data_IF_012267190520
#
_entry.id   IF_012267190520
#
_cell.length_a   1.000
_cell.length_b   1.000
_cell.length_c   1.000
_cell.angle_alpha   90.00
_cell.angle_beta   90.00
_cell.angle_gamma   90.00
#
_symmetry.space_group_name_H-M   'P 1'
#
loop_
_entity.id
_entity.type
_entity.pdbx_description
1 polymer ?
#
# COMPACT_ATOMS: atom_id res chain seq x y z
N UNK A 1 22.53 -18.54 0.45
CA UNK A 1 22.42 -17.43 0.95
C UNK A 1 23.12 -16.21 -0.17
N UNK A 2 22.46 -15.51 -0.89
CA UNK A 2 23.35 -14.85 -2.15
C UNK A 2 22.70 -13.36 -1.67
N UNK A 3 23.67 -12.68 -1.62
CA UNK A 3 23.04 -11.81 -0.64
C UNK A 3 22.67 -10.17 -2.20
N UNK A 4 21.79 -10.36 -2.20
CA UNK A 4 21.44 -9.52 -3.32
C UNK A 4 21.29 -7.97 -2.96
N UNK A 5 22.07 -7.35 -3.49
CA UNK A 5 22.62 -5.72 -2.32
C UNK A 5 22.28 -4.77 -2.97
N UNK A 6 21.43 -4.99 -4.61
CA UNK A 6 21.34 -3.67 -5.38
C UNK A 6 20.16 -4.19 -6.53
N UNK A 7 19.17 -3.02 -6.54
CA UNK A 7 18.17 -3.22 -6.98
C UNK A 7 18.38 -3.79 -8.45
N UNK A 8 19.33 -3.38 -8.95
CA UNK A 8 20.02 -4.04 -10.67
C UNK A 8 19.88 -5.82 -10.44
N UNK A 9 20.38 -6.28 -9.43
CA UNK A 9 20.85 -7.30 -9.07
C UNK A 9 19.60 -8.43 -9.02
N UNK A 10 18.21 -7.87 -8.39
CA UNK A 10 16.99 -8.12 -8.29
C UNK A 10 16.32 -8.30 -10.14
N UNK A 11 16.30 -6.90 -10.60
CA UNK A 11 15.70 -7.09 -11.69
C UNK A 11 16.31 -8.38 -12.96
N UNK A 12 17.35 -8.21 -13.11
CA UNK A 12 17.96 -9.29 -13.59
C UNK A 12 17.56 -11.19 -13.08
N UNK A 13 17.03 -11.21 -11.92
CA UNK A 13 16.77 -12.30 -11.19
C UNK A 13 15.32 -12.71 -11.63
N UNK A 14 14.77 -11.56 -11.73
CA UNK A 14 13.14 -11.38 -12.45
C UNK A 14 12.76 -11.75 -13.80
N UNK A 15 13.70 -11.80 -14.38
CA UNK A 15 14.02 -11.99 -16.04
C UNK A 15 13.07 -10.48 -16.97
N UNK A 16 13.08 -9.20 -16.56
CA UNK A 16 12.75 -8.29 -16.75
C UNK A 16 13.29 -7.84 -18.05
N UNK A 17 13.52 -8.28 -18.99
CA UNK A 17 14.27 -7.63 -20.34
C UNK A 17 13.37 -6.01 -20.20
N UNK A 18 14.36 -5.08 -20.17
CA UNK A 18 13.71 -3.51 -20.77
C UNK A 18 14.24 -3.65 -21.92
N UNK A 19 13.18 -3.95 -22.55
CA UNK A 19 12.82 -3.45 -24.18
C UNK A 19 11.70 -3.27 -24.52
N UNK A 20 11.34 -2.09 -23.98
CA UNK A 20 10.09 -1.38 -24.50
C UNK A 20 10.07 -0.07 -23.74
N UNK A 21 10.25 0.64 -24.54
CA UNK A 21 9.78 1.84 -24.35
C UNK A 21 8.52 2.29 -24.15
N UNK A 22 7.52 2.19 -22.81
CA UNK A 22 6.13 2.62 -23.15
C UNK A 22 6.43 4.32 -23.19
N UNK A 23 6.01 5.00 -24.35
CA UNK A 23 5.85 6.43 -25.03
C UNK A 23 4.86 6.87 -24.41
N UNK A 24 5.06 7.46 -22.67
CA UNK A 24 3.78 8.39 -22.08
C UNK A 24 3.52 9.40 -22.68
N UNK A 25 3.25 9.76 -23.75
CA UNK A 25 2.40 10.69 -24.52
C UNK A 25 1.20 10.51 -25.26
N UNK A 26 -0.13 10.66 -25.21
CA UNK A 26 -1.13 11.78 -25.26
C UNK A 26 -2.04 11.18 -24.91
N UNK A 27 -2.30 11.64 -23.48
CA UNK A 27 -3.76 11.26 -23.04
C UNK A 27 -4.66 13.07 -23.37
N UNK A 28 -5.14 12.83 -24.41
CA UNK A 28 -5.86 14.12 -25.12
C UNK A 28 -7.47 13.27 -24.75
N UNK A 29 -7.98 13.79 -24.12
CA UNK A 29 -9.20 14.23 -23.59
C UNK A 29 -10.50 15.18 -24.51
N UNK A 30 -11.07 13.88 -25.88
CA UNK A 30 -12.06 14.77 -26.05
C UNK A 30 -13.02 14.19 -26.18
N UNK A 31 -14.20 14.58 -25.67
CA UNK A 31 -15.56 13.97 -25.72
C UNK A 31 -16.49 14.51 -27.15
N UNK A 32 -16.89 13.24 -27.41
CA UNK A 32 -18.19 13.64 -28.71
C UNK A 32 -18.76 12.67 -28.51
N UNK A 33 -20.03 12.90 -27.63
CA UNK A 33 -21.38 11.63 -28.04
C UNK A 33 -21.71 11.26 -29.53
N UNK A 34 -21.63 10.46 -30.13
CA UNK A 34 -22.67 9.97 -31.28
C UNK A 34 -23.27 8.20 -30.93
N UNK A 35 -24.28 8.12 -30.65
CA UNK A 35 -25.26 6.92 -30.83
C UNK A 35 -25.20 6.49 -32.00
N UNK A 36 -24.75 5.71 -32.53
CA UNK A 36 -25.00 4.25 -33.47
C UNK A 36 -26.37 3.62 -33.27
N UNK A 37 -27.58 4.20 -34.18
CA UNK A 37 -28.88 3.28 -34.06
C UNK A 37 -28.74 1.62 -35.11
N UNK A 38 -28.76 0.72 -34.59
CA UNK A 38 -28.44 -0.63 -35.42
C UNK A 38 -29.71 -0.71 -36.24
N UNK A 39 -29.22 -0.90 -37.99
CA UNK A 39 -30.46 -1.44 -38.46
C UNK A 39 -29.99 -2.61 -38.89
N UNK A 40 -30.71 -3.92 -38.98
CA UNK A 40 -30.53 -4.80 -38.84
C UNK A 40 -30.42 -5.63 -40.53
N UNK A 41 -29.36 -6.37 -41.12
CA UNK A 41 -29.13 -6.56 -42.33
C UNK A 41 -30.29 -7.83 -42.62
N UNK A 42 -31.38 -7.65 -43.52
CA UNK A 42 -31.97 -8.58 -44.40
C UNK A 42 -31.27 -9.58 -45.26
N UNK A 43 -30.75 -11.06 -44.97
CA UNK A 43 -30.21 -11.96 -45.60
C UNK A 43 -31.27 -12.85 -46.62
N UNK A 44 -30.97 -12.36 -47.57
CA UNK A 44 -31.31 -13.13 -49.29
C UNK A 44 -30.23 -13.07 -50.35
N UNK A 45 -29.31 -13.84 -50.43
CA UNK A 45 -29.21 -14.85 -51.34
C UNK A 45 -27.75 -15.16 -51.53
N UNK A 46 -27.83 -16.40 -51.96
CA UNK A 46 -26.90 -17.62 -52.72
C UNK A 46 -25.25 -17.73 -52.51
N UNK A 47 -24.95 -18.83 -52.09
CA UNK A 47 -23.72 -19.62 -51.80
C UNK A 47 -23.26 -19.45 -53.37
N UNK A 48 -22.55 -19.61 -53.59
CA UNK A 48 -21.51 -20.42 -54.74
C UNK A 48 -20.19 -20.70 -54.43
N UNK A 49 -20.14 -22.11 -54.75
CA UNK A 49 -19.15 -22.67 -54.03
C UNK A 49 -17.47 -22.62 -54.58
N UNK A 50 -17.09 -21.83 -54.36
CA UNK A 50 -15.63 -21.88 -54.09
C UNK A 50 -15.16 -21.05 -53.51
N UNK A 51 -15.80 -20.42 -52.39
CA UNK A 51 -15.51 -19.53 -51.22
C UNK A 51 -14.88 -20.53 -50.35
N UNK A 52 -15.78 -21.98 -49.56
CA UNK A 52 -15.83 -22.19 -48.37
C UNK A 52 -14.03 -23.04 -48.07
N UNK A 53 -12.79 -22.75 -49.45
CA UNK A 53 -11.46 -22.91 -48.75
C UNK A 53 -11.03 -22.00 -48.22
N UNK A 54 -11.17 -20.47 -48.19
CA UNK A 54 -11.04 -19.24 -47.69
C UNK A 54 -11.63 -18.77 -46.49
N UNK A 55 -13.05 -19.34 -46.65
CA UNK A 55 -13.06 -18.61 -45.12
C UNK A 55 -12.80 -19.81 -43.95
N UNK A 56 -13.05 -20.87 -44.40
CA UNK A 56 -12.26 -22.32 -43.14
C UNK A 56 -11.06 -21.72 -42.70
N UNK A 57 -9.80 -21.54 -43.68
CA UNK A 57 -8.89 -20.97 -43.41
C UNK A 57 -8.74 -19.37 -42.26
N UNK A 58 -9.32 -19.10 -42.93
CA UNK A 58 -9.65 -17.48 -42.41
C UNK A 58 -10.51 -17.49 -40.59
N UNK A 59 -11.19 -18.24 -40.45
CA UNK A 59 -11.76 -18.76 -39.19
C UNK A 59 -11.22 -19.40 -38.66
N UNK A 60 -9.95 -20.29 -38.84
CA UNK A 60 -9.21 -21.20 -38.21
C UNK A 60 -8.04 -20.34 -37.72
N UNK A 61 -7.43 -19.23 -38.58
CA UNK A 61 -6.82 -18.29 -37.82
C UNK A 61 -7.04 -16.81 -37.05
N UNK A 62 -8.90 -16.82 -37.08
CA UNK A 62 -9.22 -15.89 -36.15
C UNK A 62 -9.47 -16.87 -35.31
N UNK A 63 -9.74 -18.41 -34.85
CA UNK A 63 -9.94 -19.01 -33.35
C UNK A 63 -8.44 -19.18 -32.98
N UNK A 64 -7.42 -19.37 -33.79
CA UNK A 64 -6.10 -19.45 -32.89
C UNK A 64 -5.52 -18.03 -32.48
N UNK A 65 -5.67 -16.69 -32.69
CA UNK A 65 -5.85 -15.46 -32.36
C UNK A 65 -6.48 -15.28 -31.05
N UNK A 66 -7.95 -15.38 -31.09
CA UNK A 66 -8.78 -15.84 -29.81
C UNK A 66 -8.30 -16.53 -28.77
N UNK A 67 -8.03 -17.85 -29.21
CA UNK A 67 -7.43 -18.75 -28.07
C UNK A 67 -5.83 -18.32 -27.65
N UNK A 68 -4.66 -17.94 -28.36
CA UNK A 68 -3.75 -17.18 -28.05
C UNK A 68 -3.58 -15.98 -27.25
N UNK A 69 -4.87 -14.91 -27.42
CA UNK A 69 -5.74 -13.91 -26.74
C UNK A 69 -5.65 -14.44 -24.99
N UNK A 70 -6.88 -15.41 -25.14
CA UNK A 70 -7.47 -16.20 -23.91
C UNK A 70 -6.03 -16.61 -22.91
N UNK A 71 -5.01 -17.40 -23.84
CA UNK A 71 -4.00 -17.76 -23.45
C UNK A 71 -2.74 -16.62 -22.44
N UNK A 72 -2.66 -15.82 -23.30
CA UNK A 72 -1.95 -14.46 -22.61
C UNK A 72 -2.86 -13.57 -21.82
N UNK A 73 -4.36 -13.30 -21.65
CA UNK A 73 -4.62 -12.82 -20.50
C UNK A 73 -4.65 -13.87 -19.32
N UNK A 74 -4.54 -14.88 -19.59
CA UNK A 74 -4.46 -16.40 -18.48
C UNK A 74 -3.13 -16.02 -17.74
N UNK A 75 -1.81 -16.15 -18.38
CA UNK A 75 -0.81 -15.75 -17.98
C UNK A 75 -0.81 -14.32 -17.31
N UNK A 76 -1.18 -13.32 -17.53
CA UNK A 76 -0.74 -12.46 -17.00
C UNK A 76 -1.85 -12.42 -15.84
N UNK A 77 -3.45 -12.93 -15.94
CA UNK A 77 -3.96 -12.97 -14.42
C UNK A 77 -3.38 -13.95 -13.20
N UNK A 78 -2.22 -14.76 -13.72
CA UNK A 78 -2.10 -15.61 -12.84
C UNK A 78 -0.56 -15.15 -12.18
N UNK A 79 -0.01 -14.26 -13.57
CA UNK A 79 1.65 -14.28 -13.09
C UNK A 79 0.57 -12.63 -11.77
N UNK A 80 0.36 -11.45 -12.15
CA UNK A 80 -0.30 -10.92 -11.13
C UNK A 80 -0.85 -11.65 -9.79
N UNK A 81 -1.78 -12.46 -9.80
CA UNK A 81 -2.07 -13.17 -8.81
C UNK A 81 -0.92 -13.81 -7.66
N UNK A 82 0.62 -14.34 -7.96
CA UNK A 82 1.66 -14.42 -7.95
C UNK A 82 2.06 -13.22 -7.26
N UNK A 83 2.28 -12.01 -7.76
CA UNK A 83 2.71 -11.03 -7.60
C UNK A 83 1.84 -10.59 -6.38
N UNK A 84 0.64 -10.36 -6.34
CA UNK A 84 -0.04 -9.93 -4.85
C UNK A 84 0.00 -10.67 -4.22
N UNK A 85 0.40 -12.52 -4.00
CA UNK A 85 0.35 -12.86 -2.95
C UNK A 85 1.86 -12.92 -2.24
N UNK A 86 2.99 -12.71 -3.04
CA UNK A 86 4.54 -12.36 -2.49
C UNK A 86 4.24 -11.22 -1.88
N UNK A 87 3.67 -10.37 -2.21
CA UNK A 87 3.51 -8.66 -1.80
C UNK A 87 2.71 -8.97 -0.14
N UNK A 88 1.59 -9.78 -0.14
CA UNK A 88 1.03 -10.31 0.97
C UNK A 88 1.90 -10.86 1.98
N UNK A 89 2.57 -11.48 1.56
CA UNK A 89 3.40 -12.96 2.13
C UNK A 89 4.53 -11.52 2.80
N UNK A 90 5.08 -10.99 1.93
CA UNK A 90 6.51 -9.82 2.16
C UNK A 90 6.15 -8.77 3.30
N UNK A 91 4.36 -8.22 3.33
CA UNK A 91 4.34 -7.47 4.28
C UNK A 91 3.98 -7.91 5.54
N UNK A 92 3.10 -9.65 5.23
CA UNK A 92 3.22 -10.35 7.30
C UNK A 92 4.56 -10.81 7.80
N UNK A 93 5.43 -11.01 6.83
CA UNK A 93 7.15 -11.03 7.03
C UNK A 93 7.80 -9.84 7.64
N UNK A 94 7.56 -8.70 7.36
CA UNK A 94 8.05 -7.48 7.57
C UNK A 94 7.07 -7.31 8.70
N UNK A 95 6.09 -7.09 8.87
CA UNK A 95 5.12 -7.19 10.38
C UNK A 95 5.47 -7.72 11.63
N UNK A 96 5.90 -9.43 11.12
CA UNK A 96 6.00 -10.28 11.88
C UNK A 96 7.36 -9.62 12.58
N UNK A 97 8.39 -9.48 11.87
CA UNK A 97 9.52 -9.15 11.73
C UNK A 97 9.73 -7.54 13.24
N UNK A 98 8.78 -6.67 12.75
CA UNK A 98 8.69 -5.30 13.82
C UNK A 98 8.14 -5.84 14.86
N UNK A 99 6.80 -6.66 14.80
CA UNK A 99 6.31 -7.14 16.29
C UNK A 99 7.20 -7.25 17.08
N UNK A 100 8.65 -7.94 16.89
CA UNK A 100 9.72 -8.96 17.82
C UNK A 100 10.30 -7.69 18.02
N UNK A 101 10.28 -6.67 17.45
CA UNK A 101 10.83 -5.57 17.96
C UNK A 101 10.04 -4.75 18.84
N UNK A 102 8.80 -5.01 19.44
CA UNK A 102 7.97 -4.73 20.20
C UNK A 102 7.52 -5.95 21.47
N UNK A 103 8.75 -5.93 21.86
CA UNK A 103 8.72 -6.22 23.39
C UNK A 103 8.93 -4.81 24.42
N UNK A 104 7.72 -4.40 24.24
CA UNK A 104 7.28 -3.47 24.83
C UNK A 104 6.97 -4.29 26.63
N UNK A 105 7.11 -3.39 27.83
CA UNK A 105 6.45 -3.52 28.80
C UNK A 105 6.07 -2.53 29.25
N UNK A 106 5.08 -2.79 30.61
CA UNK A 106 4.28 -1.40 31.24
C UNK A 106 5.17 -0.72 31.79
N UNK A 107 5.55 0.87 31.98
CA UNK A 107 6.78 1.68 32.00
C UNK A 107 7.61 1.92 31.68
N UNK A 108 7.97 1.30 30.03
CA UNK A 108 9.08 1.31 28.81
C UNK A 108 8.83 3.00 28.35
N UNK A 109 9.26 3.30 27.47
CA UNK A 109 8.84 5.04 26.83
C UNK A 109 9.33 4.47 25.57
N UNK A 110 8.17 5.07 24.77
CA UNK A 110 7.79 5.17 23.52
C UNK A 110 7.50 6.04 23.24
N UNK A 111 7.64 6.68 21.92
CA UNK A 111 7.67 7.35 20.34
C UNK A 111 6.34 7.24 19.32
N UNK A 112 5.60 8.58 19.58
CA UNK A 112 4.60 9.09 18.83
C UNK A 112 4.84 9.65 17.30
N UNK A 113 4.62 9.31 16.02
CA UNK A 113 4.67 10.09 15.37
C UNK A 113 3.56 11.00 15.16
N UNK A 114 3.86 12.21 15.05
CA UNK A 114 3.26 13.37 15.26
C UNK A 114 2.74 13.62 13.20
N UNK A 115 1.11 13.48 13.15
CA UNK A 115 1.17 13.75 11.20
C UNK A 115 1.49 15.33 10.89
N UNK A 116 2.20 15.19 9.65
CA UNK A 116 2.82 16.84 9.22
C UNK A 116 1.48 17.96 9.30
N UNK A 117 0.58 17.42 9.78
CA UNK A 117 -0.70 18.54 9.46
C UNK A 117 -0.80 19.42 10.15
N UNK A 118 -0.69 18.30 11.95
CA UNK A 118 -0.59 18.94 13.22
C UNK A 118 0.70 19.43 13.56
N UNK A 119 1.90 19.83 12.61
CA UNK A 119 2.91 20.01 13.46
C UNK A 119 3.77 20.54 12.80
N UNK A 120 4.50 21.90 12.99
CA UNK A 120 5.34 23.16 12.00
C UNK A 120 6.46 22.50 11.51
N UNK A 121 7.28 22.97 10.73
CA UNK A 121 8.31 22.86 9.95
C UNK A 121 9.54 22.33 11.08
N UNK A 122 9.43 23.03 11.91
CA UNK A 122 10.64 23.17 12.61
C UNK A 122 10.18 22.08 14.14
N UNK A 123 9.18 21.39 14.08
CA UNK A 123 8.54 20.97 15.16
C UNK A 123 9.16 19.57 14.93
N UNK A 124 9.24 18.70 16.66
CA UNK A 124 9.27 17.81 16.72
C UNK A 124 8.62 16.76 15.64
N UNK A 125 8.97 15.97 15.22
CA UNK A 125 8.14 14.43 14.25
C UNK A 125 7.72 13.68 15.28
N UNK A 126 7.88 13.46 16.68
CA UNK A 126 7.50 12.42 17.43
C UNK A 126 7.40 12.53 19.01
N UNK A 127 5.85 12.50 19.58
CA UNK A 127 6.04 12.81 21.09
C UNK A 127 6.47 11.68 21.68
N UNK A 128 6.92 11.97 22.99
CA UNK A 128 7.71 11.06 23.52
C UNK A 128 6.38 10.83 24.58
N UNK A 129 6.22 8.99 25.01
CA UNK A 129 5.29 8.99 26.05
C UNK A 129 5.60 7.75 26.43
N UNK A 130 5.27 7.08 27.48
CA UNK A 130 5.17 5.93 28.37
C UNK A 130 3.80 4.75 28.52
N UNK A 131 4.41 3.80 28.48
CA UNK A 131 3.25 2.80 27.71
C UNK A 131 2.48 2.60 30.10
N UNK A 132 1.53 3.29 29.74
CA UNK A 132 0.78 2.93 30.78
C UNK A 132 0.08 0.99 31.22
N UNK A 133 -0.75 0.93 29.85
CA UNK A 133 -1.49 -0.09 30.26
C UNK A 133 -1.23 -0.67 28.43
N UNK A 134 -1.31 -2.48 28.94
CA UNK A 134 -1.67 -3.25 27.75
C UNK A 134 -3.05 -4.39 27.58
N UNK A 135 -3.26 -4.24 26.80
CA UNK A 135 -4.61 -4.70 26.38
C UNK A 135 -4.58 -5.10 25.03
N UNK A 136 -5.01 -6.92 24.39
CA UNK A 136 -5.27 -7.33 23.73
C UNK A 136 -4.48 -6.41 22.28
N UNK A 137 -2.58 -6.49 22.77
CA UNK A 137 -1.93 -6.13 21.56
C UNK A 137 -1.59 -4.56 21.12
N UNK A 138 -2.62 -4.23 22.68
CA UNK A 138 -2.49 -2.63 22.15
C UNK A 138 -2.11 -1.95 23.06
N UNK A 139 -1.67 -1.07 23.12
CA UNK A 139 -1.13 0.23 24.14
C UNK A 139 -1.51 1.34 24.46
N UNK A 140 -1.92 1.58 25.92
CA UNK A 140 -2.33 3.06 26.68
C UNK A 140 -1.41 3.86 26.94
N UNK A 141 -0.82 4.97 26.23
CA UNK A 141 0.19 5.61 26.30
C UNK A 141 -0.24 6.86 27.25
N UNK A 142 0.47 7.65 28.22
CA UNK A 142 1.09 8.61 28.73
C UNK A 142 1.71 9.44 28.91
N UNK A 143 1.48 10.64 28.88
CA UNK A 143 2.47 11.90 28.44
C UNK A 143 2.35 12.84 29.94
N UNK A 144 3.35 13.38 30.30
CA UNK A 144 3.41 14.43 31.28
C UNK A 144 2.09 15.12 31.36
N UNK A 145 1.43 15.45 30.14
CA UNK A 145 0.35 16.35 30.17
C UNK A 145 -1.12 15.70 30.49
N UNK A 146 -0.67 14.38 30.44
CA UNK A 146 -2.30 13.38 30.75
C UNK A 146 -1.94 11.98 30.13
N UNK A 147 -3.24 11.89 30.07
CA UNK A 147 -3.18 9.84 28.81
C UNK A 147 -3.55 10.10 27.83
N UNK A 148 -2.92 9.81 26.20
CA UNK A 148 -3.18 10.22 25.40
C UNK A 148 -4.65 9.03 24.94
N UNK A 149 -5.87 9.79 24.38
CA UNK A 149 -6.77 9.43 23.81
C UNK A 149 -6.69 8.10 23.61
N UNK A 150 -6.93 6.74 23.44
CA UNK A 150 -6.93 5.78 22.43
C UNK A 150 -6.01 4.67 22.89
N UNK A 151 -6.34 3.83 22.10
CA UNK A 151 -5.06 2.76 22.32
C UNK A 151 -4.50 2.36 21.06
N UNK A 152 -2.88 2.60 21.29
CA UNK A 152 -1.95 2.07 19.67
C UNK A 152 -1.61 1.29 19.81
N UNK A 153 -1.39 0.59 17.92
CA UNK A 153 -1.25 -0.33 17.59
C UNK A 153 0.44 -0.51 18.21
N UNK A 154 1.45 -1.75 18.06
CA UNK A 154 2.56 -1.41 17.94
C UNK A 154 3.55 -0.79 16.76
N UNK A 155 2.85 -0.66 15.95
CA UNK A 155 3.17 -0.09 14.42
C UNK A 155 3.08 1.34 14.22
N UNK A 156 2.46 1.73 14.88
CA UNK A 156 1.96 3.60 15.44
C UNK A 156 2.90 3.93 16.03
N UNK A 157 3.78 3.39 16.62
CA UNK A 157 4.76 3.83 17.67
C UNK A 157 6.05 3.02 17.68
N UNK A 158 7.41 3.82 18.28
CA UNK A 158 8.36 3.42 18.26
C UNK A 158 8.96 2.89 19.59
N UNK A 159 10.02 2.23 20.21
CA UNK A 159 10.50 1.96 21.20
C UNK A 159 11.43 3.17 21.45
N UNK A 160 11.17 4.24 22.36
CA UNK A 160 12.83 5.18 22.77
C UNK A 160 13.47 4.48 23.29
N UNK A 161 15.03 4.42 22.31
CA UNK A 161 16.23 4.52 22.92
C UNK A 161 17.15 5.25 23.31
N UNK A 162 17.51 5.11 24.87
CA UNK A 162 17.82 6.04 25.67
C UNK A 162 17.76 5.94 26.89
N UNK A 163 18.13 6.54 27.71
CA UNK A 163 17.44 6.41 29.40
C UNK A 163 15.98 7.22 29.43
N UNK A 164 14.99 6.53 30.21
CA UNK A 164 14.14 6.72 30.39
C UNK A 164 13.32 8.52 31.05
N UNK A 165 13.03 9.18 30.10
CA UNK A 165 12.60 10.76 30.98
C UNK A 165 11.58 11.07 31.39
N UNK A 166 10.46 10.07 30.97
CA UNK A 166 9.41 9.72 31.56
C UNK A 166 9.16 8.69 32.70
N UNK A 167 8.11 8.94 33.42
CA UNK A 167 8.21 7.91 34.33
C UNK A 167 6.64 7.43 34.53
N UNK A 168 6.26 6.36 34.85
CA UNK A 168 4.73 6.25 35.13
C UNK A 168 3.91 7.32 36.10
N UNK A 169 4.70 7.21 37.34
CA UNK A 169 4.27 7.91 38.33
C UNK A 169 4.29 9.64 37.97
N UNK A 170 4.75 10.23 37.31
CA UNK A 170 4.47 11.48 37.02
C UNK A 170 3.33 11.57 36.25
N UNK A 171 2.17 11.21 35.75
CA UNK A 171 1.46 10.84 34.96
C UNK A 171 0.16 11.18 35.55
N UNK A 172 -0.55 12.24 34.83
CA UNK A 172 -1.84 12.77 35.77
C UNK A 172 -2.97 11.87 34.88
N UNK A 173 -3.40 10.84 35.63
CA UNK A 173 -4.24 9.75 35.21
C UNK A 173 -6.07 10.05 34.91
N UNK A 174 -6.34 11.44 35.69
CA UNK A 174 -7.55 12.60 35.49
C UNK A 174 -7.60 13.02 34.51
N UNK A 175 -6.52 13.28 33.72
CA UNK A 175 -6.75 13.90 32.05
C UNK A 175 -6.76 13.39 31.18
N UNK A 176 -7.14 13.44 30.54
CA UNK A 176 -7.01 12.42 28.90
C UNK A 176 -6.96 13.61 27.81
N UNK A 177 -6.19 13.72 27.16
CA UNK A 177 -5.99 14.48 25.56
C UNK A 177 -5.67 13.65 24.57
N UNK A 178 -6.49 14.06 23.47
CA UNK A 178 -5.54 14.22 21.98
C UNK A 178 -4.50 14.35 21.93
N UNK A 179 -3.71 13.54 20.67
CA UNK A 179 -2.39 13.46 20.73
C UNK A 179 -2.46 15.36 19.74
N UNK A 180 -3.30 16.08 19.11
CA UNK A 180 -3.03 16.89 18.80
C UNK A 180 -2.94 18.33 20.13
N UNK A 181 -3.47 17.73 20.79
CA UNK A 181 -3.77 18.80 21.89
C UNK A 181 -2.40 18.39 23.20
N UNK A 182 -1.20 16.82 22.99
CA UNK A 182 -0.40 17.24 23.55
C UNK A 182 0.98 18.34 22.57
N UNK A 183 0.52 17.58 21.09
CA UNK A 183 1.95 18.46 20.44
C UNK A 183 1.44 20.46 20.33
N UNK A 184 -0.06 20.60 20.33
CA UNK A 184 0.06 22.56 20.63
C UNK A 184 1.31 22.46 21.32
N UNK A 185 1.20 22.28 22.73
CA UNK A 185 2.06 23.09 23.99
C UNK A 185 3.41 23.20 23.51
N UNK A 186 3.87 21.37 22.81
CA UNK A 186 5.19 21.51 22.07
C UNK A 186 5.61 22.20 20.83
N UNK A 187 4.46 22.60 19.75
CA UNK A 187 4.70 23.38 18.83
C UNK A 187 5.65 25.18 19.01
N UNK A 188 6.20 25.08 18.43
CA UNK A 188 6.99 26.33 18.28
C UNK A 188 6.81 27.46 16.95
N UNK A 189 6.45 26.43 16.00
CA UNK A 189 5.98 27.11 14.79
C UNK A 189 4.34 27.44 14.43
N UNK A 190 3.79 26.82 15.21
CA UNK A 190 2.11 27.04 15.14
C UNK A 190 2.02 25.98 14.44
N UNK A 191 1.87 24.57 14.55
CA UNK A 191 1.11 23.57 13.52
C UNK A 191 -0.32 23.47 13.92
N UNK A 192 -1.31 23.13 13.00
CA UNK A 192 -2.47 23.66 12.66
C UNK A 192 -3.42 22.88 13.70
#
# INVERSE_FOLDING_TARGET
>A
FNDITTEEELTNELGLLTNDAIDVNSCASESEEDELKIDEPNINDELKDNDQLNITEQNEKNDELLTNRAKRTNNIRETARQGQKRQADEFLRNTAKRHKLADLNVGDNVLIPVPDVDRGPTDARNVLAVVMEIKDDKYKLGVEQGIINGYYSFHQISKATGTPTILVENIDEGITKSLREVVKPQSITGGQ
#
